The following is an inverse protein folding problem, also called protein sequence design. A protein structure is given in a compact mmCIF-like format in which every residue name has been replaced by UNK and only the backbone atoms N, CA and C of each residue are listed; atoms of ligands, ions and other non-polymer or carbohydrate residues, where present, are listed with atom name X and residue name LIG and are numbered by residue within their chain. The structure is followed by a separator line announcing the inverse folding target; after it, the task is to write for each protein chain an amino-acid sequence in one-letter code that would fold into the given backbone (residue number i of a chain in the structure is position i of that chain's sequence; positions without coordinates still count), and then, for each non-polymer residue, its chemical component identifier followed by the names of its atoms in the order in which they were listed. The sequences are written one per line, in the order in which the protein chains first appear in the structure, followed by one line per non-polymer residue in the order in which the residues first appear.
data_IF_809169934970
#
_entry.id   IF_809169934970
#
_cell.length_a   1.000
_cell.length_b   1.000
_cell.length_c   1.000
_cell.angle_alpha   90.00
_cell.angle_beta   90.00
_cell.angle_gamma   90.00
#
_symmetry.space_group_name_H-M   'P 1'
#
loop_
_entity.id
_entity.type
_entity.pdbx_description
1 polymer ?
#
# COMPACT_ATOMS: atom_id res chain seq x y z
N UNK A 1 -19.45 -1.93 -7.58
CA UNK A 1 -18.18 -2.88 -7.32
C UNK A 1 -17.35 -2.11 -6.70
N UNK A 2 -16.53 -1.85 -5.74
CA UNK A 2 -15.52 -0.83 -5.15
C UNK A 2 -14.29 -1.57 -5.84
N UNK A 3 -13.37 -0.41 -5.98
CA UNK A 3 -11.68 -0.69 -6.38
C UNK A 3 -11.11 -1.17 -4.90
N UNK A 4 -10.24 -2.03 -4.91
CA UNK A 4 -9.24 -2.05 -3.57
C UNK A 4 -8.30 -0.58 -3.60
N UNK A 5 -8.54 -0.27 -2.34
CA UNK A 5 -7.75 0.42 -1.68
C UNK A 5 -6.36 0.04 -1.21
N UNK A 6 -5.28 1.00 -1.98
CA UNK A 6 -3.85 -0.09 -1.81
C UNK A 6 -3.39 1.52 -0.98
N UNK A 7 -3.28 1.55 0.32
CA UNK A 7 -2.57 2.87 0.68
C UNK A 7 -1.44 2.35 0.91
N UNK A 8 -0.01 3.50 0.97
CA UNK A 8 1.70 2.43 1.41
C UNK A 8 2.11 4.28 2.10
N UNK A 9 2.43 3.90 3.34
CA UNK A 9 2.93 5.11 4.17
C UNK A 9 4.53 4.90 4.49
N UNK A 10 5.23 5.87 3.45
CA UNK A 10 6.89 5.85 3.27
C UNK A 10 7.06 6.83 4.25
N UNK A 11 7.93 6.43 5.48
CA UNK A 11 8.56 6.26 6.69
C UNK A 11 9.78 7.02 6.47
N UNK A 12 10.48 6.11 5.38
CA UNK A 12 12.50 6.44 5.67
C UNK A 12 12.33 6.72 3.75
N UNK A 13 13.29 7.92 3.90
CA UNK A 13 13.82 8.45 2.36
C UNK A 13 14.49 7.53 1.37
N UNK A 14 14.50 6.14 2.00
CA UNK A 14 15.33 5.49 1.56
C UNK A 14 13.94 4.17 0.28
N UNK A 15 13.20 4.32 0.67
CA UNK A 15 11.89 3.75 0.36
C UNK A 15 11.47 3.57 -0.89
N UNK A 16 12.20 4.57 -1.87
CA UNK A 16 11.56 5.09 -2.96
C UNK A 16 11.31 3.91 -3.99
N UNK A 17 11.86 2.91 -4.27
CA UNK A 17 11.87 1.69 -4.50
C UNK A 17 10.22 1.29 -4.43
N UNK A 18 9.88 1.10 -2.69
CA UNK A 18 8.50 0.46 -2.65
C UNK A 18 7.34 0.86 -3.35
N UNK A 19 7.05 2.39 -3.77
CA UNK A 19 6.08 2.65 -4.73
C UNK A 19 6.49 2.33 -5.86
N UNK A 20 7.35 1.85 -6.45
CA UNK A 20 7.39 1.43 -7.96
C UNK A 20 7.10 0.28 -7.66
N UNK A 21 7.70 -0.58 -6.70
CA UNK A 21 7.32 -1.74 -7.07
C UNK A 21 5.51 -2.07 -6.89
N UNK A 22 5.22 -1.42 -5.97
CA UNK A 22 3.80 -1.06 -5.70
C UNK A 22 2.69 -0.93 -6.93
N UNK A 23 3.46 -0.21 -7.49
CA UNK A 23 2.81 0.69 -9.10
C UNK A 23 2.98 -0.19 -10.21
N UNK A 24 4.14 -1.07 -10.11
CA UNK A 24 4.10 -1.88 -11.00
C UNK A 24 3.29 -3.16 -10.71
N UNK A 25 3.67 -3.80 -10.02
CA UNK A 25 2.60 -4.54 -8.97
C UNK A 25 0.48 -4.42 -9.57
N UNK A 26 0.91 -3.25 -9.35
CA UNK A 26 -0.54 -2.78 -9.92
C UNK A 26 -1.14 -2.85 -11.38
N UNK A 27 -0.16 -2.12 -11.95
CA UNK A 27 -0.07 -1.44 -13.39
C UNK A 27 -1.26 -2.83 -14.26
N UNK A 28 -1.14 -4.35 -13.94
CA UNK A 28 -2.31 -4.82 -14.92
C UNK A 28 -3.61 -4.02 -14.00
N UNK A 29 -3.62 -4.17 -12.56
CA UNK A 29 -5.18 -4.42 -12.09
C UNK A 29 -5.63 -2.69 -11.74
N UNK A 30 -5.24 -1.53 -12.61
CA UNK A 30 -5.41 0.14 -12.22
C UNK A 30 -6.30 0.26 -12.54
N UNK A 31 -7.60 -0.50 -13.30
CA UNK A 31 -9.08 -0.21 -13.60
C UNK A 31 -9.71 -0.25 -12.27
N UNK A 32 -8.94 -1.64 -11.51
CA UNK A 32 -9.80 -2.17 -10.00
C UNK A 32 -8.94 -1.95 -8.85
N UNK A 33 -8.08 -1.25 -8.94
CA UNK A 33 -7.42 -1.43 -7.24
C UNK A 33 -7.24 0.88 -7.39
N UNK A 34 -6.78 1.34 -6.62
CA UNK A 34 -6.58 2.57 -6.29
C UNK A 34 -5.53 3.01 -5.21
N UNK A 35 -4.59 3.12 -5.52
CA UNK A 35 -3.00 3.74 -5.31
C UNK A 35 -2.86 5.39 -4.40
N UNK A 36 -2.72 4.61 -3.02
CA UNK A 36 -2.57 6.27 -1.98
C UNK A 36 -1.09 5.73 -1.74
N UNK A 37 -0.31 7.70 -1.68
CA UNK A 37 1.10 7.24 -1.12
C UNK A 37 1.10 8.16 -0.11
N UNK A 38 1.40 7.93 1.24
CA UNK A 38 1.72 8.86 2.48
C UNK A 38 3.08 9.11 2.86
N UNK A 39 3.38 10.29 2.91
CA UNK A 39 4.69 10.16 3.15
C UNK A 39 4.75 10.60 4.72
N UNK A 40 5.25 10.21 5.55
CA UNK A 40 5.67 10.54 6.77
C UNK A 40 6.65 11.57 7.43
N UNK A 41 5.77 12.65 7.96
CA UNK A 41 6.19 14.09 8.42
C UNK A 41 5.38 14.91 7.57
N UNK A 42 4.88 14.63 6.21
CA UNK A 42 4.58 15.33 5.30
C UNK A 42 2.50 15.08 5.65
N UNK A 43 2.17 13.91 5.89
CA UNK A 43 1.06 13.41 5.94
C UNK A 43 0.64 12.47 7.20
N UNK A 44 -0.29 13.49 8.19
CA UNK A 44 -0.27 12.98 9.37
C UNK A 44 -1.62 12.10 9.49
N UNK A 45 -2.33 12.18 8.60
CA UNK A 45 -3.96 11.58 9.03
C UNK A 45 -4.00 9.86 9.02
N UNK A 46 -2.80 9.55 8.10
CA UNK A 46 -2.80 8.05 8.80
C UNK A 46 -2.17 7.43 10.42
N UNK A 47 -1.54 8.39 10.43
CA UNK A 47 -1.30 8.10 12.42
C UNK A 47 -2.66 8.01 12.81
N UNK A 48 -3.50 8.99 12.65
CA UNK A 48 -4.99 8.81 13.26
C UNK A 48 -5.58 7.77 13.29
N UNK A 49 -5.69 6.99 11.95
CA UNK A 49 -6.56 5.84 11.57
C UNK A 49 -5.56 4.50 11.75
N UNK A 50 -4.14 4.48 11.73
CA UNK A 50 -3.13 3.22 11.86
C UNK A 50 -2.25 3.79 13.05
N UNK A 51 -2.04 4.42 13.61
CA UNK A 51 -1.23 4.70 14.67
C UNK A 51 0.55 5.28 14.35
N UNK A 52 1.35 5.35 15.20
CA UNK A 52 2.61 5.28 14.64
C UNK A 52 3.44 4.01 14.16
N UNK A 53 3.60 4.84 12.70
CA UNK A 53 4.01 3.59 11.80
C UNK A 53 5.78 4.10 12.02
N UNK A 54 6.61 3.40 12.25
CA UNK A 54 8.24 3.64 12.39
C UNK A 54 8.95 3.05 11.25
N UNK A 55 8.37 1.74 10.30
CA UNK A 55 8.89 1.30 9.04
C UNK A 55 8.08 1.81 8.04
N UNK A 56 8.27 1.66 6.61
CA UNK A 56 7.18 1.42 5.48
C UNK A 56 6.03 0.06 5.51
N UNK A 57 5.23 1.12 5.41
CA UNK A 57 3.68 0.06 5.51
C UNK A 57 2.78 0.50 5.06
N UNK A 58 2.59 -0.58 4.18
CA UNK A 58 1.40 -0.84 3.64
C UNK A 58 0.00 -1.99 3.85
N UNK A 59 -0.88 -0.51 3.68
CA UNK A 59 -2.34 -1.28 4.05
C UNK A 59 -3.46 -1.57 2.77
N UNK A 60 -4.44 -2.78 2.98
CA UNK A 60 -5.06 -3.23 1.52
C UNK A 60 -6.25 -2.66 2.25
N UNK A 61 -7.02 -1.90 1.32
CA UNK A 61 -8.98 -1.50 2.11
C UNK A 61 -8.92 -1.01 3.30
N UNK A 62 -8.37 -0.42 4.04
CA UNK A 62 -7.47 0.46 5.43
C UNK A 62 -8.19 -1.20 6.38
N UNK A 63 -7.83 -2.34 6.23
CA UNK A 63 -7.99 -3.68 6.55
C UNK A 63 -6.83 -4.52 6.68
N UNK A 64 -6.13 -4.94 5.76
CA UNK A 64 -4.97 -5.81 5.85
C UNK A 64 -3.54 -4.80 6.18
N UNK A 65 -2.80 -5.07 6.79
CA UNK A 65 -1.91 -4.03 7.16
C UNK A 65 -0.71 -4.56 6.88
N UNK A 66 0.44 -4.40 6.26
CA UNK A 66 1.88 -5.16 6.12
C UNK A 66 2.99 -4.25 6.16
N UNK A 67 3.64 -4.49 7.24
CA UNK A 67 5.01 -3.88 8.07
C UNK A 67 6.01 -4.55 7.00
N UNK A 68 5.77 -5.81 6.25
CA UNK A 68 7.26 -6.53 5.56
C UNK A 68 6.75 -6.45 4.11
N UNK A 69 7.55 -5.29 3.19
CA UNK A 69 7.85 -5.32 1.75
C UNK A 69 8.31 -5.24 1.71
N UNK A 70 8.25 -6.57 0.45
CA UNK A 70 9.37 -7.07 -0.63
C UNK A 70 8.53 -7.45 -1.69
N UNK A 71 9.00 -7.09 -3.06
CA UNK A 71 8.50 -7.56 -4.16
C UNK A 71 7.23 -8.93 -4.10
N UNK A 72 7.82 -9.91 -3.52
CA UNK A 72 6.54 -11.34 -3.47
C UNK A 72 5.44 -10.82 -2.67
N UNK A 73 5.85 -10.68 -1.51
CA UNK A 73 4.15 -9.80 -0.46
C UNK A 73 3.62 -8.26 -0.73
N UNK A 74 3.99 -7.94 -2.04
CA UNK A 74 3.43 -6.97 -2.78
C UNK A 74 2.57 -7.69 -3.80
N UNK A 75 3.73 -7.87 -4.62
CA UNK A 75 2.54 -8.62 -6.22
C UNK A 75 1.64 -9.49 -5.46
N UNK A 76 1.85 -10.46 -4.17
CA UNK A 76 0.25 -11.37 -3.87
C UNK A 76 -0.30 -10.97 -3.24
N UNK A 77 -0.17 -9.46 -2.11
CA UNK A 77 -1.17 -8.96 -1.46
C UNK A 77 -2.48 -8.55 -2.21
N UNK A 78 -1.42 -7.81 -3.32
CA UNK A 78 -2.43 -7.04 -4.15
C UNK A 78 -3.01 -7.92 -5.24
N UNK A 79 -2.39 -9.11 -5.95
CA UNK A 79 -3.31 -10.10 -6.08
C UNK A 79 -4.64 -10.86 -5.33
N UNK A 80 -4.09 -11.10 -4.61
CA UNK A 80 -5.17 -11.30 -3.29
C UNK A 80 -6.26 -10.67 -2.87
N UNK A 81 -6.05 -9.32 -2.93
CA UNK A 81 -6.64 -8.54 -2.69
C UNK A 81 -7.79 -8.08 -4.16
N UNK A 82 -7.28 -7.57 -5.18
CA UNK A 82 -7.85 -8.19 -6.78
C UNK A 82 -9.08 -9.35 -6.55
N UNK A 83 -8.73 -10.74 -6.19
CA UNK A 83 -9.21 -11.57 -6.20
C UNK A 83 -10.57 -11.96 -4.98
N UNK A 84 -10.18 -11.32 -4.06
CA UNK A 84 -11.09 -11.18 -2.98
C UNK A 84 -12.03 -9.68 -3.16
N UNK A 85 -12.05 -9.23 -4.19
CA UNK A 85 -12.94 -8.17 -4.38
C UNK A 85 -13.50 -8.12 -5.97
N UNK A 86 -12.98 -8.97 -6.38
CA UNK A 86 -14.20 -9.73 -7.66
C UNK A 86 -15.05 -10.85 -7.47
#
# INVERSE_FOLDING_TARGET
MGKVEIEFINTCSCCASYEEMIKKAAAPYKDQVNLKFYAAGKDMDYIRKYGMVSKGTMIINGKKKYDQLNQEIIERAIKEAVEEQG
#
